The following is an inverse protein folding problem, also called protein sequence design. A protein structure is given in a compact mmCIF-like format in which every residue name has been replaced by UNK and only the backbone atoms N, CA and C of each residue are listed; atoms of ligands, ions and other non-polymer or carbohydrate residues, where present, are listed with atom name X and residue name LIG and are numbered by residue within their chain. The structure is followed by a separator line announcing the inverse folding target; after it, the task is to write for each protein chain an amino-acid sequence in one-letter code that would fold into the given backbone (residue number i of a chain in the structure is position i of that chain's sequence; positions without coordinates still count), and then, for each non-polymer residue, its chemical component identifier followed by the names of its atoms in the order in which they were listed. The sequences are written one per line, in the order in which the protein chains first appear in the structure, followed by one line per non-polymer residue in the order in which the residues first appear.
data_IF_260454017601
#
_entry.id   IF_260454017601
#
_cell.length_a   1.000
_cell.length_b   1.000
_cell.length_c   1.000
_cell.angle_alpha   90.00
_cell.angle_beta   90.00
_cell.angle_gamma   90.00
#
_symmetry.space_group_name_H-M   'P 1'
#
loop_
_entity.id
_entity.type
_entity.pdbx_description
1 polymer ?
#
# COMPACT_ATOMS: atom_id res chain seq x y z
N UNK A 1 0.65 -21.77 29.99
CA UNK A 1 0.27 -20.44 30.78
C UNK A 1 -0.50 -20.21 29.55
N UNK A 2 -2.17 -20.39 29.49
CA UNK A 2 -3.10 -19.94 28.32
C UNK A 2 -2.22 -18.27 27.88
N UNK A 3 -2.26 -18.62 26.76
CA UNK A 3 -1.80 -16.67 25.93
C UNK A 3 -3.05 -16.20 26.57
N UNK A 4 -2.92 -14.80 27.28
CA UNK A 4 -3.77 -14.05 28.09
C UNK A 4 -4.43 -13.27 26.81
N UNK A 5 -6.08 -12.98 26.62
CA UNK A 5 -6.93 -12.68 26.06
C UNK A 5 -6.31 -10.86 25.51
N UNK A 6 -5.98 -10.80 24.09
CA UNK A 6 -5.25 -9.88 23.73
C UNK A 6 -6.27 -8.49 23.50
N UNK A 7 -5.72 -7.34 24.96
CA UNK A 7 -6.82 -6.67 25.16
C UNK A 7 -7.09 -5.80 23.95
N UNK A 8 -7.60 -5.80 22.64
CA UNK A 8 -7.60 -4.76 22.11
C UNK A 8 -8.87 -3.97 21.90
N UNK A 9 -9.04 -2.08 21.61
CA UNK A 9 -9.71 -1.40 21.59
C UNK A 9 -10.54 -1.41 20.68
N UNK A 10 -11.61 -1.65 20.08
CA UNK A 10 -12.11 -1.22 18.62
C UNK A 10 -13.30 -0.15 18.67
N UNK A 11 -12.93 0.60 17.73
CA UNK A 11 -14.08 1.49 17.46
C UNK A 11 -14.58 2.37 16.10
N UNK A 12 -15.50 2.11 15.54
CA UNK A 12 -15.97 2.78 14.35
C UNK A 12 -16.25 3.77 14.06
N UNK A 13 -15.68 5.19 13.57
CA UNK A 13 -15.95 6.21 13.11
C UNK A 13 -16.93 6.65 12.10
N UNK A 14 -17.87 7.66 12.56
CA UNK A 14 -18.96 7.97 11.52
C UNK A 14 -18.41 8.02 9.97
N UNK A 15 -17.09 7.88 9.59
CA UNK A 15 -16.34 8.06 8.45
C UNK A 15 -16.57 5.92 7.83
N UNK A 16 -16.93 5.10 8.73
CA UNK A 16 -16.61 4.28 8.25
C UNK A 16 -15.49 3.46 9.11
N UNK A 17 -14.03 4.28 8.75
CA UNK A 17 -13.29 3.69 9.65
C UNK A 17 -13.17 3.02 11.09
N UNK A 18 -12.56 1.99 10.75
CA UNK A 18 -12.72 1.33 12.13
C UNK A 18 -11.02 1.15 12.39
N UNK A 19 -11.04 1.59 13.41
CA UNK A 19 -9.50 2.00 14.62
C UNK A 19 -9.66 0.77 15.64
N UNK A 20 -8.37 -0.32 15.38
CA UNK A 20 -7.91 -0.85 16.58
C UNK A 20 -7.06 -0.42 17.30
N UNK A 21 -7.12 -0.20 18.59
CA UNK A 21 -5.85 -0.02 19.76
C UNK A 21 -5.83 -1.17 20.42
N UNK A 22 -3.96 -1.07 20.70
CA UNK A 22 -3.75 -2.15 21.50
C UNK A 22 -2.53 -1.37 22.33
N UNK A 23 -2.69 -1.43 24.09
CA UNK A 23 -1.83 -1.03 25.06
C UNK A 23 -0.95 -2.18 25.28
N UNK A 24 -0.07 -1.75 24.85
CA UNK A 24 1.51 -3.01 25.08
C UNK A 24 2.36 -2.18 26.16
N UNK A 25 2.06 -2.70 27.36
CA UNK A 25 2.94 -1.73 28.51
C UNK A 25 4.28 -2.50 28.67
N UNK A 26 5.36 -1.96 28.83
CA UNK A 26 6.95 -2.11 28.64
C UNK A 26 7.43 -1.64 27.47
N UNK A 27 6.41 -1.26 26.54
CA UNK A 27 6.95 -1.08 25.47
C UNK A 27 7.24 0.73 24.87
N UNK A 28 7.91 0.99 25.10
CA UNK A 28 8.62 2.70 24.15
C UNK A 28 8.29 3.13 23.05
N UNK A 29 8.15 2.22 22.01
CA UNK A 29 7.58 2.56 21.11
C UNK A 29 5.93 2.45 20.32
N UNK A 30 5.62 2.99 19.48
CA UNK A 30 4.22 2.97 18.98
C UNK A 30 4.44 1.86 17.32
N UNK A 31 3.64 1.89 17.05
CA UNK A 31 3.47 1.19 15.74
C UNK A 31 1.67 1.44 15.30
N UNK A 32 1.76 1.70 14.33
CA UNK A 32 0.50 2.14 13.71
C UNK A 32 0.59 1.93 11.75
N UNK A 33 -0.61 1.01 11.70
CA UNK A 33 -0.70 0.82 9.98
C UNK A 33 -2.11 1.27 10.00
N UNK A 34 -1.70 1.92 8.93
CA UNK A 34 -3.46 1.82 8.29
C UNK A 34 -3.44 1.41 6.93
N UNK A 35 -4.71 0.18 7.00
CA UNK A 35 -4.82 -0.74 6.62
C UNK A 35 -6.69 -0.38 4.92
N UNK A 36 -6.09 -0.56 3.71
CA UNK A 36 -6.89 -0.66 3.25
C UNK A 36 -7.56 -2.08 2.46
N UNK A 37 -8.60 -2.45 1.96
CA UNK A 37 -8.62 -4.01 1.31
C UNK A 37 -8.85 -3.65 -0.30
N UNK A 38 -8.03 -3.31 -0.61
CA UNK A 38 -7.22 -3.07 -2.01
C UNK A 38 -5.88 -3.54 -1.90
N UNK A 39 -5.87 -4.64 -2.65
CA UNK A 39 -4.75 -5.27 -3.30
C UNK A 39 -4.24 -5.89 -4.48
N UNK A 40 -3.83 -6.42 -4.74
CA UNK A 40 -2.99 -6.83 -6.32
C UNK A 40 -4.32 -7.78 -7.54
N UNK A 41 -5.29 -8.24 -6.27
CA UNK A 41 -6.02 -8.98 -6.85
C UNK A 41 -7.49 -8.32 -7.11
N UNK A 42 -7.27 -7.13 -7.25
CA UNK A 42 -8.57 -5.98 -6.85
C UNK A 42 -8.16 -5.38 -9.01
N UNK A 43 -8.94 -5.70 -9.43
CA UNK A 43 -8.71 -5.76 -11.52
C UNK A 43 -10.27 -5.06 -11.67
N UNK A 44 -11.00 -4.76 -10.86
CA UNK A 44 -11.75 -4.14 -11.41
C UNK A 44 -13.15 -3.37 -10.50
N UNK A 45 -13.66 -2.83 -10.14
CA UNK A 45 -14.79 -1.94 -9.23
C UNK A 45 -15.76 -1.42 -10.32
N UNK A 46 -16.99 -1.03 -9.45
CA UNK A 46 -17.66 -0.13 -10.11
C UNK A 46 -17.82 1.12 -9.45
N UNK A 47 -17.50 2.47 -9.84
CA UNK A 47 -17.53 3.77 -9.63
C UNK A 47 -18.73 4.50 -10.42
N UNK A 48 -19.54 5.51 -9.49
CA UNK A 48 -20.57 6.08 -10.02
C UNK A 48 -21.44 5.79 -11.44
N UNK A 49 -21.49 4.14 -10.53
CA UNK A 49 -22.36 3.24 -12.03
C UNK A 49 -21.65 2.79 -12.98
N UNK A 50 -20.49 3.11 -13.28
CA UNK A 50 -19.21 2.84 -14.50
C UNK A 50 -18.00 2.04 -13.69
N UNK A 51 -18.46 1.07 -14.61
CA UNK A 51 -16.91 -0.01 -14.12
C UNK A 51 -15.57 -0.02 -14.56
N UNK A 52 -14.95 0.45 -13.77
CA UNK A 52 -13.65 0.91 -13.99
C UNK A 52 -12.27 -0.40 -13.95
N UNK A 53 -11.60 -0.91 -14.91
CA UNK A 53 -10.79 -2.17 -14.93
C UNK A 53 -9.63 -1.25 -14.89
N UNK A 54 -8.65 -2.39 -13.93
CA UNK A 54 -7.30 -1.59 -13.36
C UNK A 54 -6.38 -2.93 -14.20
N UNK A 55 -5.35 -2.44 -14.25
CA UNK A 55 -3.95 -2.92 -14.89
C UNK A 55 -3.56 -3.32 -13.44
N UNK A 56 -2.33 -5.15 -14.43
CA UNK A 56 -1.98 -5.27 -13.22
C UNK A 56 -1.11 -4.60 -12.40
N UNK A 57 -0.37 -4.44 -11.00
CA UNK A 57 0.36 -3.98 -10.48
C UNK A 57 -0.49 -2.40 -10.17
N UNK A 58 -1.69 -2.02 -10.19
CA UNK A 58 -1.99 -0.72 -9.83
C UNK A 58 -2.05 -0.65 -8.36
N UNK A 59 -2.40 -2.19 -7.63
CA UNK A 59 -2.12 -1.61 -6.17
C UNK A 59 -0.83 -1.16 -5.23
N UNK A 60 0.38 -1.85 -6.28
CA UNK A 60 1.81 -1.61 -5.71
C UNK A 60 1.99 -0.12 -5.99
N UNK A 61 1.90 0.22 -7.51
CA UNK A 61 2.47 1.27 -7.86
C UNK A 61 1.78 2.62 -7.01
N UNK A 62 0.14 2.52 -6.82
CA UNK A 62 -0.24 3.20 -5.48
C UNK A 62 0.37 3.15 -4.27
N UNK A 63 1.09 2.10 -3.55
CA UNK A 63 1.77 1.88 -2.28
C UNK A 63 2.81 3.11 -2.71
N UNK A 64 3.89 3.10 -3.70
CA UNK A 64 4.43 3.57 -4.15
C UNK A 64 4.36 5.03 -3.74
N UNK A 65 3.18 5.35 -4.69
CA UNK A 65 2.62 6.84 -5.20
C UNK A 65 1.99 7.56 -4.18
N UNK A 66 1.67 6.87 -2.95
CA UNK A 66 0.92 7.56 -1.66
C UNK A 66 2.21 8.61 -0.50
N UNK A 67 3.57 8.15 -0.72
CA UNK A 67 4.09 8.55 -0.12
C UNK A 67 4.59 10.06 -0.57
N UNK A 68 4.35 10.66 -1.97
CA UNK A 68 4.98 11.58 -2.60
C UNK A 68 3.61 12.72 -2.63
N UNK A 69 3.72 13.36 -2.00
CA UNK A 69 2.77 14.92 -2.72
C UNK A 69 3.46 16.22 -3.02
N UNK A 70 2.51 16.91 -3.13
CA UNK A 70 2.98 18.43 -3.55
C UNK A 70 3.99 18.95 -2.64
N UNK A 71 4.14 19.15 -1.44
CA UNK A 71 4.86 19.40 -0.42
C UNK A 71 6.28 18.30 -0.23
N UNK A 72 6.05 17.50 -1.02
CA UNK A 72 7.52 16.79 -1.17
C UNK A 72 6.80 14.98 -0.29
N UNK A 73 8.24 14.21 -0.20
CA UNK A 73 8.11 13.13 -0.08
C UNK A 73 7.79 12.70 1.74
N UNK A 74 6.74 12.02 2.21
CA UNK A 74 6.25 11.61 3.35
C UNK A 74 7.58 10.91 4.56
N UNK A 75 8.38 10.21 3.82
CA UNK A 75 9.79 10.20 4.45
C UNK A 75 10.74 11.46 4.98
N UNK A 76 10.91 12.08 4.56
CA UNK A 76 11.13 13.26 4.64
C UNK A 76 10.75 14.03 5.73
N UNK A 77 9.27 14.07 5.98
CA UNK A 77 8.66 14.12 7.24
C UNK A 77 8.98 13.18 8.31
N UNK A 78 9.05 11.68 8.32
CA UNK A 78 8.56 10.93 9.51
C UNK A 78 10.40 11.07 9.93
N UNK A 79 11.62 11.05 8.79
CA UNK A 79 13.04 11.48 9.12
C UNK A 79 13.59 12.26 10.49
N UNK A 80 12.24 13.78 9.88
CA UNK A 80 12.05 14.65 10.80
C UNK A 80 10.87 14.66 12.41
N UNK A 81 10.73 13.44 12.25
CA UNK A 81 10.35 13.23 14.01
C UNK A 81 10.85 11.50 14.55
N UNK A 82 11.83 11.38 13.43
CA UNK A 82 12.56 10.34 13.58
C UNK A 82 12.01 9.17 14.09
N UNK A 83 10.78 8.92 13.38
CA UNK A 83 9.82 7.48 12.93
C UNK A 83 10.38 6.78 11.67
N UNK A 84 10.66 5.74 11.46
CA UNK A 84 10.82 4.16 10.52
C UNK A 84 9.03 4.68 9.99
N UNK A 85 9.24 4.89 8.63
CA UNK A 85 7.93 4.48 7.80
C UNK A 85 8.06 3.44 6.89
N UNK A 86 7.06 2.41 6.42
CA UNK A 86 7.23 1.51 5.17
C UNK A 86 5.72 1.31 4.69
N UNK A 87 6.03 0.75 3.77
CA UNK A 87 4.41 0.21 3.42
C UNK A 87 4.52 -1.25 2.65
N UNK A 88 3.33 -1.89 2.30
CA UNK A 88 3.54 -3.01 1.67
C UNK A 88 2.12 -3.78 0.96
N UNK A 89 2.38 -3.67 -0.09
CA UNK A 89 1.35 -4.58 -1.15
C UNK A 89 1.08 -6.01 -0.97
N UNK A 90 -0.27 -6.49 -0.58
CA UNK A 90 -0.72 -8.09 -0.60
C UNK A 90 -1.53 -8.09 -1.55
N UNK A 91 -1.81 -9.09 -1.84
CA UNK A 91 -3.59 -10.17 -3.18
C UNK A 91 -4.43 -9.49 -2.48
N UNK A 92 -4.38 -9.05 -1.68
CA UNK A 92 -5.92 -8.83 -0.71
C UNK A 92 -6.02 -7.64 0.02
N UNK A 93 -4.61 -6.35 0.20
CA UNK A 93 -4.59 -5.11 0.32
C UNK A 93 -3.41 -4.84 0.49
N UNK A 94 -3.20 -3.05 0.94
CA UNK A 94 -2.23 -2.30 0.65
C UNK A 94 -2.09 -1.99 2.23
N UNK A 95 -0.91 -1.86 3.11
CA UNK A 95 -0.90 -1.03 4.61
C UNK A 95 0.02 0.11 4.40
N UNK A 96 0.74 1.05 4.86
CA UNK A 96 1.41 2.15 5.01
C UNK A 96 1.46 2.06 6.65
N UNK A 97 2.71 2.16 7.26
CA UNK A 97 3.17 1.57 8.70
C UNK A 97 3.98 2.91 8.55
N UNK A 98 3.58 3.19 10.16
CA UNK A 98 5.34 3.74 10.76
C UNK A 98 5.66 3.15 12.33
N UNK A 99 6.48 3.29 12.64
CA UNK A 99 7.29 3.01 13.91
C UNK A 99 8.32 4.05 14.29
N UNK A 100 7.57 4.43 16.09
CA UNK A 100 7.94 5.48 16.63
C UNK A 100 8.35 5.32 17.99
N UNK A 101 9.05 6.60 18.74
CA UNK A 101 9.29 6.04 20.14
C UNK A 101 9.01 7.71 20.60
N UNK A 102 8.72 8.64 19.71
CA UNK A 102 8.07 9.63 20.55
C UNK A 102 7.31 10.68 18.99
N UNK A 103 6.87 11.75 19.29
CA UNK A 103 6.13 12.59 18.32
C UNK A 103 4.85 12.14 18.02
N UNK A 104 3.93 11.13 18.92
CA UNK A 104 3.24 9.90 18.18
C UNK A 104 1.94 11.11 17.41
N UNK A 105 1.61 11.80 17.78
CA UNK A 105 0.36 12.65 17.31
C UNK A 105 1.10 13.23 15.65
N UNK A 106 2.01 13.68 15.77
CA UNK A 106 2.67 13.74 14.59
C UNK A 106 2.41 12.93 13.59
N UNK A 107 3.25 11.67 14.00
CA UNK A 107 3.44 10.90 13.16
C UNK A 107 2.32 10.51 12.82
N UNK A 108 1.42 10.45 13.37
CA UNK A 108 0.22 9.78 13.14
C UNK A 108 -0.50 10.48 11.58
N UNK A 109 -0.40 12.21 12.21
CA UNK A 109 -0.74 13.24 11.04
C UNK A 109 -0.33 12.75 9.99
N UNK A 110 0.97 12.67 9.84
CA UNK A 110 1.53 12.41 8.70
C UNK A 110 1.22 11.13 7.96
N UNK A 111 0.52 10.16 9.06
CA UNK A 111 -0.01 8.70 8.51
C UNK A 111 -1.47 9.07 7.43
N UNK A 112 -1.97 10.08 8.58
CA UNK A 112 -3.53 10.31 8.04
C UNK A 112 -3.50 11.32 6.92
N UNK A 113 -2.82 11.95 6.89
CA UNK A 113 -2.49 13.58 5.73
C UNK A 113 -1.93 12.44 4.11
N UNK A 114 -1.19 11.37 4.09
CA UNK A 114 -0.36 11.14 3.20
C UNK A 114 -1.92 9.97 2.73
N UNK A 115 -2.24 9.26 3.77
CA UNK A 115 -3.54 8.48 2.81
C UNK A 115 -4.69 9.45 2.33
N UNK A 116 -4.42 10.36 3.25
CA UNK A 116 -6.25 11.08 2.97
C UNK A 116 -5.89 12.20 1.57
N UNK A 117 -4.74 12.53 1.41
CA UNK A 117 -4.66 14.27 0.66
C UNK A 117 -3.57 13.34 -0.86
N UNK A 118 -3.93 12.10 -1.41
CA UNK A 118 -3.26 11.39 -2.91
C UNK A 118 -2.68 13.05 -3.87
N UNK A 119 -1.63 12.81 -4.41
CA UNK A 119 -1.28 13.52 -5.14
C UNK A 119 -0.48 13.09 -6.34
N UNK A 120 -1.21 13.12 -7.57
CA UNK A 120 -0.86 12.31 -9.12
C UNK A 120 -0.38 13.39 -10.39
N UNK A 121 0.62 13.57 -10.80
CA UNK A 121 0.98 13.94 -11.93
C UNK A 121 1.27 12.93 -12.91
N UNK A 122 1.21 13.61 -14.11
CA UNK A 122 1.72 12.60 -15.21
C UNK A 122 3.44 12.61 -15.14
N UNK A 123 3.70 13.65 -14.57
CA UNK A 123 5.44 13.57 -14.70
C UNK A 123 5.98 12.86 -13.42
N UNK A 124 5.25 12.56 -12.38
CA UNK A 124 5.29 11.98 -11.11
C UNK A 124 5.07 10.47 -11.06
N UNK A 125 4.07 10.43 -12.29
CA UNK A 125 3.81 8.84 -12.74
C UNK A 125 5.04 8.04 -13.92
N UNK A 126 5.41 9.13 -15.02
CA UNK A 126 6.43 8.66 -15.66
C UNK A 126 7.80 8.24 -14.75
N UNK A 127 8.47 9.02 -13.91
CA UNK A 127 9.11 9.14 -12.82
C UNK A 127 8.89 7.85 -12.22
N UNK A 128 8.07 7.10 -11.84
CA UNK A 128 7.75 6.00 -10.75
C UNK A 128 7.75 4.67 -11.49
N UNK A 129 6.96 4.69 -13.35
CA UNK A 129 7.06 4.00 -13.92
C UNK A 129 8.46 3.15 -13.88
N UNK A 130 9.59 4.32 -14.23
CA UNK A 130 10.66 4.04 -14.22
C UNK A 130 11.36 2.88 -12.92
N UNK A 131 11.28 3.59 -11.42
CA UNK A 131 11.60 3.06 -10.71
C UNK A 131 11.07 1.48 -10.35
N UNK A 132 9.92 1.13 -10.83
CA UNK A 132 9.19 0.08 -10.32
C UNK A 132 9.22 -1.10 -11.25
N UNK A 133 10.07 -0.31 -12.92
CA UNK A 133 10.24 -1.09 -13.94
C UNK A 133 11.61 -1.87 -13.52
N UNK A 134 12.57 -0.79 -12.85
CA UNK A 134 14.10 -1.74 -12.55
C UNK A 134 13.67 -3.08 -11.33
N UNK A 135 12.55 -2.43 -10.15
CA UNK A 135 11.90 -3.53 -9.54
C UNK A 135 11.02 -4.80 -10.11
N UNK A 136 10.71 -4.97 -10.78
CA UNK A 136 10.23 -5.55 -11.63
C UNK A 136 11.35 -6.46 -12.12
N UNK A 137 11.85 -5.87 -12.88
CA UNK A 137 13.70 -6.74 -13.31
C UNK A 137 14.04 -7.37 -12.22
N UNK A 138 14.33 -6.91 -11.30
CA UNK A 138 15.11 -7.61 -9.94
C UNK A 138 14.50 -8.78 -9.14
N UNK A 139 12.76 -8.54 -9.32
CA UNK A 139 11.79 -9.77 -8.81
C UNK A 139 12.04 -11.35 -9.81
N UNK A 140 12.43 -10.59 -11.22
CA UNK A 140 12.43 -11.51 -12.27
C UNK A 140 14.03 -12.52 -11.85
N UNK A 141 14.71 -11.58 -12.11
CA UNK A 141 16.07 -12.72 -10.84
C UNK A 141 16.01 -13.24 -9.59
N UNK A 142 14.62 -13.35 -9.49
CA UNK A 142 14.96 -14.11 -8.27
C UNK A 142 14.04 -15.49 -8.07
N UNK A 143 14.59 -16.78 -7.95
CA UNK A 143 14.10 -17.88 -8.46
C UNK A 143 13.05 -18.64 -7.33
N UNK A 144 13.31 -18.02 -6.51
CA UNK A 144 11.50 -18.67 -5.20
C UNK A 144 10.67 -17.63 -5.75
N UNK A 145 10.77 -16.50 -6.29
CA UNK A 145 9.77 -15.56 -6.80
C UNK A 145 8.97 -16.07 -7.99
N UNK A 146 9.67 -16.60 -8.45
CA UNK A 146 9.61 -17.04 -10.46
C UNK A 146 8.58 -18.60 -10.00
N UNK A 147 9.28 -19.32 -8.82
CA UNK A 147 8.98 -20.20 -8.72
C UNK A 147 7.49 -20.01 -8.29
N UNK A 148 7.15 -19.42 -6.93
CA UNK A 148 5.41 -19.22 -6.77
C UNK A 148 4.90 -18.14 -7.47
N UNK A 149 5.41 -17.58 -8.68
CA UNK A 149 4.70 -16.69 -9.65
C UNK A 149 3.79 -18.26 -10.47
N UNK A 150 4.82 -18.34 -11.20
CA UNK A 150 4.81 -19.75 -11.89
C UNK A 150 3.47 -20.81 -11.29
N UNK A 151 3.64 -21.16 -10.07
CA UNK A 151 2.98 -22.06 -9.63
C UNK A 151 1.57 -21.42 -9.44
N UNK A 152 1.33 -19.85 -9.07
CA UNK A 152 0.17 -19.74 -9.43
C UNK A 152 -0.25 -19.57 -10.57
N UNK A 153 0.58 -19.05 -11.30
CA UNK A 153 0.02 -19.34 -13.01
C UNK A 153 -0.61 -20.92 -13.81
N UNK A 154 0.27 -21.80 -13.06
CA UNK A 154 -0.29 -23.52 -12.83
C UNK A 154 -2.20 -23.57 -12.34
N UNK A 155 -1.67 -22.89 -10.87
CA UNK A 155 -3.29 -23.30 -9.78
C UNK A 155 -4.39 -22.44 -10.49
N UNK A 156 -4.34 -21.40 -10.88
CA UNK A 156 -5.49 -20.46 -11.04
C UNK A 156 -5.25 -20.01 -12.70
N UNK A 157 -6.44 -20.62 -13.40
CA UNK A 157 -6.78 -20.12 -14.99
C UNK A 157 -6.91 -18.74 -14.93
N UNK A 158 -7.99 -18.18 -14.26
CA UNK A 158 -8.74 -16.60 -14.67
C UNK A 158 -8.29 -15.88 -13.07
N UNK A 159 -8.47 -16.54 -12.28
CA UNK A 159 -8.02 -15.76 -11.24
C UNK A 159 -6.62 -14.67 -10.92
N UNK A 160 -7.23 -13.43 -10.65
CA UNK A 160 -5.70 -12.15 -10.90
C UNK A 160 -4.52 -12.66 -9.63
N UNK A 161 -4.93 -13.67 -8.98
CA UNK A 161 -3.91 -13.62 -8.04
C UNK A 161 -2.81 -14.49 -8.47
N UNK A 162 -2.89 -15.33 -10.30
CA UNK A 162 -1.85 -15.34 -10.82
C UNK A 162 -0.41 -14.58 -11.82
N UNK A 163 -0.91 -13.31 -11.14
CA UNK A 163 -0.08 -11.89 -11.91
C UNK A 163 0.70 -11.29 -10.92
N UNK A 164 1.38 -11.04 -10.85
CA UNK A 164 2.79 -10.93 -10.31
C UNK A 164 1.68 -9.28 -9.34
N UNK A 165 2.13 -9.09 -8.38
CA UNK A 165 1.93 -8.30 -7.10
C UNK A 165 2.28 -6.63 -7.77
N UNK A 166 3.44 -6.98 -8.68
CA UNK A 166 4.36 -5.51 -9.20
C UNK A 166 3.49 -5.42 -10.44
N UNK A 167 2.72 -6.61 -11.06
CA UNK A 167 2.27 -6.59 -12.36
C UNK A 167 3.58 -6.45 -13.35
N UNK A 168 3.52 -6.00 -14.37
CA UNK A 168 4.39 -5.70 -15.55
C UNK A 168 5.05 -4.62 -16.03
N UNK A 169 6.05 -4.26 -16.70
CA UNK A 169 6.64 -3.31 -17.17
C UNK A 169 5.58 -2.88 -18.24
N UNK A 170 5.11 -3.01 -19.14
CA UNK A 170 3.40 -3.03 -20.39
C UNK A 170 2.33 -2.80 -19.45
N UNK A 171 2.24 -3.27 -17.93
CA UNK A 171 0.58 -2.94 -17.35
C UNK A 171 0.55 -1.48 -16.73
N UNK A 172 1.92 -1.50 -16.03
CA UNK A 172 1.91 -0.20 -15.48
C UNK A 172 2.02 0.93 -16.48
N UNK A 173 2.69 1.00 -17.49
CA UNK A 173 2.61 1.88 -18.45
C UNK A 173 1.09 2.49 -18.70
N UNK A 174 0.47 1.26 -18.73
CA UNK A 174 -1.27 2.02 -18.94
C UNK A 174 -1.67 3.02 -17.76
N UNK A 175 -0.96 2.78 -16.86
CA UNK A 175 -1.95 3.81 -15.55
C UNK A 175 -1.32 5.26 -15.34
N UNK A 176 -2.74 5.94 -15.17
CA UNK A 176 -2.55 7.44 -15.58
C UNK A 176 -3.12 7.87 -14.28
N UNK A 177 -2.89 9.34 -13.86
CA UNK A 177 -3.36 10.05 -13.06
C UNK A 177 -4.93 9.88 -12.95
N UNK A 178 -5.85 9.84 -13.85
CA UNK A 178 -6.95 9.72 -13.64
C UNK A 178 -7.84 8.09 -13.19
N UNK A 179 -7.15 7.27 -13.39
CA UNK A 179 -7.17 6.00 -13.18
C UNK A 179 -6.94 5.94 -11.71
N UNK A 180 -5.78 6.44 -11.13
CA UNK A 180 -4.99 6.06 -9.53
C UNK A 180 -6.14 7.16 -8.80
N UNK A 181 -6.52 8.13 -9.30
CA UNK A 181 -7.55 9.20 -8.47
C UNK A 181 -8.97 8.10 -8.63
N UNK A 182 -8.78 7.03 -9.42
CA UNK A 182 -10.52 6.24 -9.31
C UNK A 182 -10.08 5.55 -8.68
N UNK A 183 -9.26 4.96 -7.81
CA UNK A 183 -9.11 3.86 -7.10
C UNK A 183 -9.35 4.58 -5.50
#
# INVERSE_FOLDING_TARGET
KAAGAVNCQSVTLPSGLTVLCRTMPGYSSVHAMYATNFGSVVREFTLNGKRIQLPAGTAHFLEHKMFESEQGDAFDLYAKTGAAANAFTSYDRTCYIFTATGMTDENLDILLNMVGHPWFTKETIAKEQGIIGQEIKMYDDSPDWRLLTALFRCLYKSHPIRDDIAGTTQSIAELTPELLYAC
#
